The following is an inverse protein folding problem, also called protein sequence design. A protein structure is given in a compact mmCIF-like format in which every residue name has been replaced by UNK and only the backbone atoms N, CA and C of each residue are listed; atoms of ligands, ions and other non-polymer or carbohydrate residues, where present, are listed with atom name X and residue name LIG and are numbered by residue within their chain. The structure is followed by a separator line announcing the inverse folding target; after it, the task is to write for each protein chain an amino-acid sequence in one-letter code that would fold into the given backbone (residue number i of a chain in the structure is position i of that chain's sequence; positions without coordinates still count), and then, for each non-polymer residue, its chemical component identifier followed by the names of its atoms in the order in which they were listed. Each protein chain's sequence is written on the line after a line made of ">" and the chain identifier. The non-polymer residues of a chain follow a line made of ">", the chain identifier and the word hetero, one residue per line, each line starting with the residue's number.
data_IF_668847463379
#
_entry.id   IF_668847463379
#
_cell.length_a   1.000
_cell.length_b   1.000
_cell.length_c   1.000
_cell.angle_alpha   90.00
_cell.angle_beta   90.00
_cell.angle_gamma   90.00
#
_symmetry.space_group_name_H-M   'P 1'
#
loop_
_entity.id
_entity.type
_entity.pdbx_description
1 polymer ?
#
# COMPACT_ATOMS: atom_id res chain seq x y z
N UNK A 1 10.62 11.24 35.90
CA UNK A 1 9.82 10.21 36.09
C UNK A 1 10.08 9.21 35.96
N UNK A 2 10.22 8.68 37.35
CA UNK A 2 10.51 7.03 37.34
C UNK A 2 9.71 5.96 36.72
N UNK A 3 10.75 5.75 35.10
CA UNK A 3 9.71 4.69 34.72
C UNK A 3 10.15 3.11 35.43
N UNK A 4 9.13 2.23 35.22
CA UNK A 4 9.61 0.53 35.48
C UNK A 4 8.97 -0.02 34.59
N UNK A 5 9.74 -0.66 34.22
CA UNK A 5 9.73 -2.24 33.34
C UNK A 5 10.34 -3.57 34.25
N UNK A 6 9.22 -4.29 33.90
CA UNK A 6 9.48 -5.63 34.61
C UNK A 6 9.41 -6.84 33.64
N UNK A 7 10.02 -8.12 33.84
CA UNK A 7 9.69 -8.78 32.25
C UNK A 7 11.15 -8.91 32.08
N UNK A 8 12.17 -8.86 32.24
CA UNK A 8 13.16 -9.53 31.95
C UNK A 8 13.61 -10.69 31.98
N UNK A 9 13.98 -11.52 31.05
CA UNK A 9 14.63 -12.73 31.23
C UNK A 9 15.99 -13.00 32.17
N UNK A 10 17.18 -11.88 31.84
CA UNK A 10 18.12 -12.10 32.58
C UNK A 10 18.62 -10.34 33.17
N UNK A 11 19.76 -10.92 33.85
CA UNK A 11 19.94 -9.71 34.81
C UNK A 11 20.75 -8.58 33.68
N UNK A 12 21.32 -9.02 32.11
CA UNK A 12 21.73 -8.63 31.79
C UNK A 12 21.20 -7.76 30.41
N UNK A 13 19.78 -8.49 30.53
CA UNK A 13 19.01 -7.62 29.77
C UNK A 13 18.30 -6.26 30.31
N UNK A 14 18.39 -7.00 31.86
CA UNK A 14 17.58 -5.41 32.62
C UNK A 14 18.79 -4.99 32.82
N UNK A 15 19.98 -4.67 32.34
CA UNK A 15 21.01 -3.36 32.79
C UNK A 15 21.19 -2.54 31.21
N UNK A 16 21.53 -3.97 30.34
CA UNK A 16 21.38 -3.39 28.66
C UNK A 16 20.02 -2.47 28.65
N UNK A 17 18.80 -2.10 29.08
CA UNK A 17 17.97 -1.21 29.36
C UNK A 17 18.22 -0.47 29.72
N UNK A 18 18.51 -0.74 31.38
CA UNK A 18 18.81 0.58 32.08
C UNK A 18 19.90 1.61 31.58
N UNK A 19 20.62 1.38 30.72
CA UNK A 19 21.96 1.54 30.27
C UNK A 19 21.25 2.73 28.77
N UNK A 20 20.45 2.01 28.32
CA UNK A 20 19.94 2.41 27.05
C UNK A 20 19.11 3.32 27.09
N UNK A 21 18.00 3.23 28.39
CA UNK A 21 17.32 4.06 28.70
C UNK A 21 18.02 5.72 29.32
N UNK A 22 19.14 5.23 30.35
CA UNK A 22 19.62 6.54 30.51
C UNK A 22 20.52 7.32 29.30
N UNK A 23 20.93 6.33 28.35
CA UNK A 23 21.58 7.43 27.26
C UNK A 23 20.26 7.90 26.66
N UNK A 24 18.99 7.38 26.83
CA UNK A 24 17.78 7.92 25.99
C UNK A 24 17.48 9.70 26.94
N UNK A 25 17.74 9.50 27.88
CA UNK A 25 17.70 10.69 28.69
C UNK A 25 18.63 12.14 28.58
N UNK A 26 20.07 11.23 27.78
CA UNK A 26 20.59 12.35 27.29
C UNK A 26 21.07 12.37 25.92
N UNK A 27 20.07 11.69 25.03
CA UNK A 27 19.60 12.00 23.58
C UNK A 27 21.00 12.46 22.97
N UNK A 28 22.26 11.27 22.97
CA UNK A 28 23.18 11.69 21.89
C UNK A 28 23.33 10.27 21.29
N UNK A 29 24.04 11.00 19.73
CA UNK A 29 24.65 9.98 18.80
C UNK A 29 25.33 8.53 19.13
N UNK A 30 26.14 9.15 20.42
CA UNK A 30 26.97 8.17 20.91
C UNK A 30 26.23 6.77 21.58
N UNK A 31 24.69 6.85 21.41
CA UNK A 31 23.99 5.44 22.29
C UNK A 31 23.61 4.63 20.51
N UNK A 32 23.62 3.26 21.00
CA UNK A 32 23.71 2.06 19.90
C UNK A 32 22.25 2.78 19.08
N UNK A 33 22.04 1.93 17.83
CA UNK A 33 21.73 2.53 16.70
C UNK A 33 19.87 1.61 17.47
N UNK A 34 20.08 0.73 18.01
CA UNK A 34 18.83 -0.35 18.33
C UNK A 34 18.15 1.50 19.42
N UNK A 35 18.61 1.59 20.18
CA UNK A 35 18.21 2.79 21.16
C UNK A 35 18.01 4.29 20.39
N UNK A 36 18.82 4.69 19.33
CA UNK A 36 18.45 5.59 19.00
C UNK A 36 17.00 5.20 17.79
N UNK A 37 17.11 4.24 17.43
CA UNK A 37 15.87 3.73 16.55
C UNK A 37 14.42 3.80 17.30
N UNK A 38 14.54 2.90 18.56
CA UNK A 38 13.40 3.62 19.49
C UNK A 38 13.24 4.59 19.62
N UNK A 39 14.25 5.98 20.02
CA UNK A 39 13.66 7.49 20.27
C UNK A 39 13.20 8.04 18.91
N UNK A 40 13.19 7.29 17.83
CA UNK A 40 13.38 8.23 16.37
C UNK A 40 12.19 7.78 16.48
N UNK A 41 11.50 6.18 16.36
CA UNK A 41 10.28 5.68 16.13
C UNK A 41 8.96 6.52 17.14
N UNK A 42 9.20 6.49 18.28
CA UNK A 42 9.07 7.42 19.17
C UNK A 42 8.40 8.87 18.59
N UNK A 43 9.26 9.26 18.43
CA UNK A 43 9.00 10.86 17.74
C UNK A 43 8.28 10.72 16.12
N UNK A 44 8.06 9.69 15.76
CA UNK A 44 7.84 9.57 14.46
C UNK A 44 6.10 9.19 14.37
N UNK A 45 5.88 8.52 15.56
CA UNK A 45 4.30 8.14 15.99
C UNK A 45 3.44 9.15 15.90
N UNK A 46 3.86 10.08 16.35
CA UNK A 46 3.04 11.25 16.10
C UNK A 46 2.90 12.26 15.17
N UNK A 47 3.72 11.55 14.08
CA UNK A 47 3.56 12.26 13.10
C UNK A 47 2.72 11.18 11.73
N UNK A 48 3.10 10.04 11.90
CA UNK A 48 2.85 9.06 10.71
C UNK A 48 1.32 7.70 11.19
N UNK A 49 0.76 7.39 10.54
CA UNK A 49 -0.79 6.84 10.45
C UNK A 49 0.00 5.20 11.36
N UNK A 50 -0.83 4.75 12.34
CA UNK A 50 -0.62 3.80 12.93
C UNK A 50 -0.16 2.64 12.12
N UNK A 51 -0.50 2.32 10.54
CA UNK A 51 -0.14 1.07 9.62
C UNK A 51 1.42 1.43 8.85
N UNK A 52 1.26 2.68 8.99
CA UNK A 52 3.36 2.87 8.53
C UNK A 52 4.32 2.80 9.62
N UNK A 53 3.58 3.08 10.91
CA UNK A 53 4.30 2.73 12.30
C UNK A 53 4.64 1.27 12.18
N UNK A 54 3.54 -0.01 12.41
CA UNK A 54 3.90 -0.61 12.52
C UNK A 54 5.02 -1.47 11.26
N UNK A 55 4.67 -1.12 9.82
CA UNK A 55 5.68 -1.59 9.10
C UNK A 55 6.99 -1.35 9.29
N UNK A 56 7.15 -0.10 9.90
CA UNK A 56 8.73 1.15 10.13
C UNK A 56 9.43 0.09 11.32
N UNK A 57 8.60 -0.05 11.84
CA UNK A 57 9.21 -0.90 13.07
C UNK A 57 9.43 -2.28 13.27
N UNK A 58 8.67 -3.02 12.19
CA UNK A 58 9.01 -4.16 11.88
C UNK A 58 10.31 -4.24 10.75
N UNK A 59 10.73 -3.35 10.18
CA UNK A 59 11.77 -3.30 9.18
C UNK A 59 12.57 -3.00 9.92
N UNK A 60 13.36 -2.27 11.42
CA UNK A 60 13.63 -1.87 12.27
C UNK A 60 13.94 -3.53 12.68
N UNK A 61 13.12 -3.61 13.46
CA UNK A 61 13.49 -4.83 14.32
C UNK A 61 14.11 -5.72 13.58
N UNK A 62 13.50 -6.19 12.06
CA UNK A 62 13.91 -7.58 11.95
C UNK A 62 14.78 -7.45 10.80
N UNK A 63 15.44 -6.44 10.14
CA UNK A 63 16.16 -5.93 9.12
C UNK A 63 17.32 -4.98 9.38
N UNK A 64 17.24 -4.37 10.18
CA UNK A 64 18.22 -3.40 10.40
C UNK A 64 18.74 -3.64 12.53
N UNK A 65 18.10 -3.69 13.33
CA UNK A 65 18.82 -3.94 14.24
C UNK A 65 19.68 -5.21 14.43
N UNK A 66 19.35 -6.47 13.96
CA UNK A 66 20.27 -7.78 13.92
C UNK A 66 21.08 -7.64 13.40
N UNK A 67 21.95 -6.90 13.03
CA UNK A 67 22.91 -6.04 11.79
C UNK A 67 23.85 -5.12 12.33
N UNK A 68 22.93 -3.67 13.11
CA UNK A 68 23.94 -2.92 13.62
C UNK A 68 22.96 -2.41 14.64
N UNK A 69 22.08 -3.14 15.06
CA UNK A 69 21.58 -1.93 16.69
C UNK A 69 22.51 -2.02 17.62
N UNK A 70 23.09 -2.83 17.95
CA UNK A 70 24.47 -2.90 19.05
C UNK A 70 25.33 -1.90 18.78
N UNK A 71 26.14 -1.34 17.87
CA UNK A 71 26.34 -0.34 17.08
C UNK A 71 26.48 0.81 17.76
N UNK A 72 27.17 1.86 18.46
CA UNK A 72 26.95 3.54 18.42
C UNK A 72 26.60 4.33 17.30
N UNK A 73 25.53 4.86 17.14
CA UNK A 73 24.89 5.14 15.72
C UNK A 73 25.81 6.41 15.48
N UNK A 74 27.56 7.23 16.17
CA UNK A 74 27.80 7.93 15.23
C UNK A 74 29.19 6.99 15.13
N UNK A 75 29.70 5.97 15.27
CA UNK A 75 30.79 4.66 14.95
C UNK A 75 29.88 3.66 13.46
N UNK A 76 28.87 4.12 13.23
CA UNK A 76 28.67 3.22 11.95
C UNK A 76 29.27 4.12 10.57
N UNK A 77 30.10 3.41 9.87
CA UNK A 77 30.84 3.63 8.61
C UNK A 77 29.66 3.31 7.38
N UNK A 78 30.23 3.80 6.51
CA UNK A 78 29.99 3.58 5.61
C UNK A 78 30.13 1.88 4.76
N UNK A 79 31.42 1.23 5.20
CA UNK A 79 31.42 0.27 5.25
C UNK A 79 30.63 -0.90 5.53
N UNK A 80 30.32 -0.56 7.07
CA UNK A 80 29.25 -1.10 7.92
C UNK A 80 27.70 -1.32 7.47
N UNK A 81 27.85 -0.25 6.68
CA UNK A 81 26.59 0.12 5.96
C UNK A 81 26.30 -1.25 4.51
N UNK A 82 27.33 -1.04 3.58
CA UNK A 82 28.25 -1.58 2.35
C UNK A 82 27.78 -3.64 3.06
N UNK A 83 28.42 -3.82 4.13
CA UNK A 83 28.54 -4.91 4.60
C UNK A 83 27.18 -5.59 4.82
N UNK A 84 26.31 -4.62 5.91
CA UNK A 84 24.37 -4.96 6.05
C UNK A 84 23.83 -5.24 4.53
N UNK A 85 23.89 -4.20 3.41
CA UNK A 85 23.39 -4.24 2.30
C UNK A 85 23.83 -5.92 1.86
N UNK A 86 25.28 -6.19 1.76
CA UNK A 86 25.40 -7.50 0.70
C UNK A 86 24.76 -8.80 1.29
N UNK A 87 24.55 -8.44 2.44
CA UNK A 87 24.21 -9.68 3.68
C UNK A 87 22.85 -9.86 3.39
N UNK A 88 21.82 -8.14 3.21
CA UNK A 88 20.36 -8.60 2.84
C UNK A 88 20.26 -8.92 1.40
N UNK A 89 21.20 -8.60 0.46
CA UNK A 89 20.94 -9.03 -0.91
C UNK A 89 21.18 -10.84 -1.33
N UNK A 90 21.89 -10.81 -0.51
CA UNK A 90 22.33 -12.45 -0.15
C UNK A 90 21.35 -13.00 -0.23
N UNK A 91 20.35 -12.96 0.87
CA UNK A 91 19.04 -13.18 1.19
C UNK A 91 17.61 -13.38 0.64
N UNK A 92 18.27 -13.09 -0.97
CA UNK A 92 17.09 -12.96 -1.98
C UNK A 92 16.22 -11.96 -1.84
N UNK A 93 16.03 -11.31 -1.34
CA UNK A 93 14.76 -10.34 -1.61
C UNK A 93 14.73 -9.38 -2.53
N UNK A 94 13.73 -9.53 -2.97
CA UNK A 94 13.27 -8.66 -4.50
C UNK A 94 14.12 -7.38 -4.41
N UNK A 95 14.23 -6.97 -5.23
CA UNK A 95 15.22 -5.53 -5.18
C UNK A 95 14.45 -4.38 -5.00
N UNK A 96 12.99 -3.98 -4.82
CA UNK A 96 11.69 -3.17 -4.60
C UNK A 96 11.96 -3.27 -3.15
N UNK A 97 11.67 -4.00 -2.15
CA UNK A 97 12.06 -4.71 -0.96
C UNK A 97 13.25 -3.68 -0.27
N UNK A 98 14.20 -4.56 -1.02
CA UNK A 98 15.69 -4.12 -0.58
C UNK A 98 15.68 -2.71 -0.47
N UNK A 99 15.19 -1.92 -1.78
CA UNK A 99 15.21 -0.66 -1.58
C UNK A 99 14.22 0.39 -0.56
N UNK A 100 13.09 -0.31 0.07
CA UNK A 100 12.64 0.04 0.83
C UNK A 100 13.29 0.45 2.51
N UNK A 101 13.61 -1.71 2.99
CA UNK A 101 14.63 -1.15 3.92
C UNK A 101 15.25 -0.33 3.84
N UNK A 102 16.66 0.16 3.03
CA UNK A 102 17.59 1.16 2.74
C UNK A 102 16.90 2.51 3.16
N UNK A 103 16.17 2.68 2.52
CA UNK A 103 15.62 4.09 2.81
C UNK A 103 14.96 4.04 4.30
N UNK A 104 14.82 3.29 5.07
CA UNK A 104 14.24 3.24 6.10
C UNK A 104 15.30 3.73 7.12
N UNK A 105 16.65 2.94 6.61
CA UNK A 105 18.47 2.87 7.86
C UNK A 105 18.83 4.89 7.01
N UNK A 106 18.48 4.92 5.84
CA UNK A 106 18.38 6.69 5.38
C UNK A 106 17.99 7.48 6.18
N UNK A 107 16.24 7.56 6.14
CA UNK A 107 15.87 8.23 7.07
C UNK A 107 16.21 8.46 8.65
N UNK A 108 16.33 7.56 9.43
CA UNK A 108 16.99 7.47 10.39
C UNK A 108 18.21 8.09 10.89
N UNK A 109 19.47 8.24 9.87
CA UNK A 109 20.54 9.13 9.78
C UNK A 109 20.24 10.10 9.26
N UNK A 110 19.33 11.31 8.05
CA UNK A 110 18.88 12.08 8.16
C UNK A 110 18.52 12.69 9.16
N UNK A 111 17.97 12.13 9.82
CA UNK A 111 16.99 12.50 11.63
C UNK A 111 18.29 13.24 12.56
N UNK A 112 19.44 12.04 12.21
CA UNK A 112 20.30 11.95 13.39
C UNK A 112 21.34 13.41 12.59
N UNK A 113 21.19 13.55 11.85
CA UNK A 113 22.04 14.42 11.23
C UNK A 113 21.20 16.18 11.46
N UNK A 114 19.81 15.81 11.26
CA UNK A 114 18.92 16.84 11.65
C UNK A 114 18.66 17.42 12.96
N UNK A 115 18.84 16.79 13.87
CA UNK A 115 18.41 17.16 14.79
C UNK A 115 19.13 16.77 16.31
N UNK A 116 20.29 15.87 15.91
CA UNK A 116 21.27 15.26 16.97
C UNK A 116 22.33 15.63 16.50
N UNK A 117 22.78 15.97 15.42
CA UNK A 117 24.02 17.07 15.14
C UNK A 117 25.46 15.52 14.64
N UNK A 118 24.57 15.00 14.38
CA UNK A 118 25.59 13.66 13.37
C UNK A 118 25.84 14.33 12.66
N UNK A 119 27.73 14.46 12.20
CA UNK A 119 28.02 15.10 11.91
C UNK A 119 27.79 14.89 9.65
N UNK A 120 27.41 13.66 9.28
CA UNK A 120 26.95 13.04 7.96
C UNK A 120 25.97 11.79 8.02
N UNK A 121 25.44 11.58 7.10
CA UNK A 121 24.53 10.46 7.30
C UNK A 121 25.20 9.17 6.05
N UNK A 122 26.13 8.40 6.67
CA UNK A 122 26.93 7.08 6.31
C UNK A 122 26.08 6.33 4.99
N UNK A 123 25.01 6.42 4.54
CA UNK A 123 24.11 5.66 4.01
C UNK A 123 24.10 6.16 2.23
N UNK A 124 24.42 7.59 2.62
CA UNK A 124 25.07 8.40 1.24
C UNK A 124 26.45 7.99 0.23
N UNK A 125 27.23 7.80 1.41
CA UNK A 125 28.43 6.92 0.84
C UNK A 125 28.52 5.90 0.89
N UNK A 126 27.63 5.51 1.02
CA UNK A 126 27.59 3.87 1.17
C UNK A 126 26.47 3.30 -0.45
N UNK A 127 26.00 4.58 -0.59
CA UNK A 127 25.39 4.10 -1.83
C UNK A 127 23.76 3.40 -1.56
N UNK A 128 22.74 3.13 -1.86
CA UNK A 128 21.45 2.87 -2.12
C UNK A 128 21.83 1.20 -2.71
N UNK A 129 20.66 -0.03 -1.85
CA UNK A 129 20.87 -1.24 -2.45
C UNK A 129 19.45 -1.34 -2.69
N UNK A 130 19.06 -1.82 -4.01
CA UNK A 130 18.13 -1.99 -4.51
C UNK A 130 17.40 -1.38 -5.66
N UNK A 131 16.08 -1.12 -5.95
CA UNK A 131 15.53 -0.86 -7.42
C UNK A 131 13.84 -0.17 -7.04
N UNK A 132 13.82 1.17 -7.59
CA UNK A 132 12.88 1.91 -7.45
C UNK A 132 11.57 1.75 -8.26
N UNK A 133 11.58 0.70 -9.27
CA UNK A 133 10.79 0.10 -10.35
C UNK A 133 10.12 -1.30 -9.62
N UNK A 134 9.11 -2.00 -9.66
CA UNK A 134 8.94 -2.94 -9.73
C UNK A 134 8.40 -3.63 -11.48
N UNK A 135 8.73 -4.75 -11.65
CA UNK A 135 8.10 -5.63 -12.82
C UNK A 135 7.43 -4.85 -13.35
N UNK A 136 6.81 -5.06 -14.89
CA UNK A 136 6.21 -4.75 -15.19
C UNK A 136 4.63 -4.64 -14.86
N UNK A 137 3.89 -4.07 -14.81
CA UNK A 137 2.48 -4.00 -14.63
C UNK A 137 1.35 -5.02 -15.10
N UNK A 138 1.09 -5.88 -14.06
CA UNK A 138 0.18 -6.89 -14.90
C UNK A 138 -1.57 -6.74 -14.56
N UNK A 139 -2.39 -6.98 -15.97
CA UNK A 139 -3.47 -6.49 -15.99
C UNK A 139 -4.19 -7.63 -16.45
N UNK A 140 -5.80 -8.11 -16.33
CA UNK A 140 -6.59 -8.54 -17.34
C UNK A 140 -7.10 -7.86 -18.41
N UNK A 141 -7.28 -8.17 -19.98
CA UNK A 141 -8.30 -7.91 -20.70
C UNK A 141 -9.86 -8.32 -20.07
N UNK A 142 -10.80 -7.51 -21.11
CA UNK A 142 -12.06 -7.86 -20.44
C UNK A 142 -12.84 -9.22 -20.33
N UNK A 143 -11.72 -9.95 -21.84
CA UNK A 143 -12.29 -11.27 -21.74
C UNK A 143 -11.69 -12.14 -20.29
N UNK A 144 -10.51 -11.68 -20.39
CA UNK A 144 -9.53 -12.74 -19.12
C UNK A 144 -10.36 -12.25 -17.66
N UNK A 145 -11.15 -11.03 -17.61
CA UNK A 145 -12.08 -10.71 -16.78
C UNK A 145 -13.59 -11.64 -16.81
N UNK A 146 -14.32 -11.42 -17.87
CA UNK A 146 -15.49 -12.09 -17.90
C UNK A 146 -14.88 -14.20 -17.63
N UNK A 147 -14.28 -13.83 -18.10
CA UNK A 147 -13.64 -15.98 -17.49
C UNK A 147 -13.08 -16.03 -16.59
N UNK A 148 -13.06 -15.15 -15.63
CA UNK A 148 -12.30 -15.32 -14.09
C UNK A 148 -13.82 -14.82 -13.24
N UNK A 149 -14.73 -13.97 -13.59
CA UNK A 149 -16.15 -13.48 -13.10
C UNK A 149 -17.12 -14.65 -13.05
N UNK A 150 -16.84 -15.48 -14.46
CA UNK A 150 -17.74 -16.51 -14.80
C UNK A 150 -17.44 -17.78 -13.39
N UNK A 151 -16.39 -18.03 -13.34
CA UNK A 151 -15.84 -19.11 -12.47
C UNK A 151 -16.09 -18.53 -10.73
N UNK A 152 -17.17 -17.49 -10.84
CA UNK A 152 -17.39 -17.24 -8.97
C UNK A 152 -18.98 -17.09 -9.35
N UNK A 153 -19.53 -16.85 -10.52
CA UNK A 153 -20.81 -16.81 -10.33
C UNK A 153 -21.93 -17.55 -9.46
N UNK A 154 -21.40 -19.13 -8.58
CA UNK A 154 -21.39 -20.12 -7.55
C UNK A 154 -21.39 -19.19 -6.21
N UNK A 155 -20.33 -18.38 -6.00
CA UNK A 155 -19.86 -17.18 -4.88
C UNK A 155 -20.44 -16.13 -5.22
N UNK A 156 -21.76 -16.05 -4.63
CA UNK A 156 -22.83 -13.93 -4.96
C UNK A 156 -21.76 -13.56 -4.10
N UNK A 157 -20.91 -13.50 -3.07
CA UNK A 157 -20.23 -12.85 -1.73
C UNK A 157 -19.15 -12.31 -2.52
N UNK A 158 -18.38 -13.31 -3.21
CA UNK A 158 -17.35 -12.79 -4.21
C UNK A 158 -17.64 -12.42 -5.35
N UNK A 159 -18.54 -12.79 -5.90
CA UNK A 159 -18.97 -12.16 -7.35
C UNK A 159 -19.18 -10.66 -7.30
N UNK A 160 -19.71 -10.25 -6.44
CA UNK A 160 -20.07 -9.13 -6.78
C UNK A 160 -18.99 -7.48 -5.84
N UNK A 161 -18.34 -8.58 -4.93
CA UNK A 161 -17.09 -7.86 -4.39
C UNK A 161 -16.23 -7.53 -5.73
N UNK A 162 -16.10 -8.70 -6.15
CA UNK A 162 -14.81 -8.19 -7.41
C UNK A 162 -15.18 -7.59 -8.98
N UNK A 163 -16.78 -7.73 -9.30
CA UNK A 163 -17.29 -6.82 -10.58
C UNK A 163 -17.43 -5.46 -9.56
N UNK A 164 -17.91 -5.27 -8.71
CA UNK A 164 -17.23 -3.96 -7.88
C UNK A 164 -15.68 -3.30 -7.95
N UNK A 165 -15.30 -4.18 -8.02
CA UNK A 165 -13.48 -3.82 -7.77
C UNK A 165 -13.29 -3.52 -9.48
N UNK A 166 -13.50 -4.08 -9.98
CA UNK A 166 -13.07 -4.14 -11.49
C UNK A 166 -13.62 -3.19 -12.06
N UNK A 167 -15.26 -2.97 -12.22
CA UNK A 167 -16.33 -1.66 -12.57
C UNK A 167 -15.77 -0.52 -12.27
N UNK A 168 -15.31 -0.34 -10.98
CA UNK A 168 -14.96 1.43 -10.24
C UNK A 168 -13.77 1.51 -10.15
N UNK A 169 -12.94 0.40 -10.37
CA UNK A 169 -11.50 0.68 -10.57
C UNK A 169 -10.90 1.10 -8.40
N UNK A 170 -12.31 0.90 -7.77
CA UNK A 170 -11.61 1.03 -6.37
C UNK A 170 -10.06 0.48 -5.41
N UNK A 171 -9.75 0.88 -4.56
CA UNK A 171 -8.67 -0.22 -3.88
C UNK A 171 -9.47 -1.15 -2.56
N UNK A 172 -8.76 -2.16 -2.74
CA UNK A 172 -9.34 -3.39 -1.70
C UNK A 172 -10.00 -2.54 -0.64
N UNK A 173 -9.09 -2.02 -0.07
CA UNK A 173 -9.24 -1.15 1.46
C UNK A 173 -10.52 -0.20 1.33
N UNK A 174 -11.02 0.36 0.00
CA UNK A 174 -11.96 1.04 0.29
C UNK A 174 -13.11 0.45 -0.18
N UNK A 175 -13.15 -0.85 -0.88
CA UNK A 175 -14.18 -1.37 -0.96
C UNK A 175 -14.61 -2.52 0.37
N UNK A 176 -13.77 -3.16 1.13
CA UNK A 176 -13.74 -3.45 2.08
C UNK A 176 -14.30 -2.65 3.48
N UNK A 177 -14.27 -1.30 3.33
CA UNK A 177 -14.97 -0.64 4.44
C UNK A 177 -16.14 0.37 3.71
N UNK A 178 -16.50 -0.23 2.77
CA UNK A 178 -18.10 0.60 2.54
C UNK A 178 -19.00 0.22 2.92
N UNK A 179 -20.36 0.85 3.45
CA UNK A 179 -20.98 0.12 4.14
C UNK A 179 -22.18 0.55 3.57
N UNK A 180 -23.14 0.02 3.63
CA UNK A 180 -24.68 0.16 3.22
C UNK A 180 -25.14 1.54 2.46
N UNK A 181 -25.21 2.20 3.21
CA UNK A 181 -25.31 3.65 3.28
C UNK A 181 -24.57 4.18 1.73
N UNK A 182 -23.33 4.22 1.98
CA UNK A 182 -22.30 4.22 1.09
C UNK A 182 -22.78 3.80 -0.60
N UNK A 183 -23.74 3.42 -0.84
CA UNK A 183 -24.63 2.50 -2.03
C UNK A 183 -25.25 2.90 -1.93
N UNK A 184 -25.59 3.88 -3.64
CA UNK A 184 -26.96 3.82 -3.94
C UNK A 184 -27.23 4.01 -5.18
N UNK A 185 -27.89 2.28 -5.15
CA UNK A 185 -28.17 1.87 -6.23
C UNK A 185 -29.58 2.32 -7.25
N UNK A 186 -30.44 3.87 -6.60
CA UNK A 186 -30.94 3.91 -7.12
C UNK A 186 -30.69 5.72 -7.50
N UNK A 187 -29.62 6.19 -7.36
CA UNK A 187 -28.57 6.94 -7.85
C UNK A 187 -27.57 5.81 -8.91
N UNK A 188 -27.36 5.08 -9.05
CA UNK A 188 -26.20 4.60 -9.56
C UNK A 188 -25.12 5.08 -9.13
N UNK A 189 -24.85 5.39 -7.89
CA UNK A 189 -23.34 6.03 -7.57
C UNK A 189 -23.49 4.86 -6.11
N UNK A 190 -22.20 5.09 -5.79
CA UNK A 190 -20.58 4.39 -5.05
C UNK A 190 -20.01 5.95 -4.07
N UNK A 191 -20.44 5.91 -2.67
CA UNK A 191 -19.68 7.57 -2.21
C UNK A 191 -18.02 6.78 -1.32
N UNK A 192 -16.96 6.86 -2.01
CA UNK A 192 -15.93 6.36 -1.66
C UNK A 192 -14.82 7.51 -0.45
N UNK A 193 -15.09 7.09 0.54
CA UNK A 193 -14.80 7.94 1.92
C UNK A 193 -14.10 7.87 3.32
N UNK A 194 -13.61 6.71 3.21
CA UNK A 194 -13.16 5.21 4.17
C UNK A 194 -12.10 4.31 3.30
N UNK A 195 -11.48 3.61 4.28
CA UNK A 195 -10.58 2.54 3.71
C UNK A 195 -10.44 1.79 5.16
N UNK A 196 -10.20 0.43 4.85
CA UNK A 196 -10.18 -0.45 5.79
C UNK A 196 -9.25 -1.09 5.75
N UNK A 197 -8.40 -1.41 7.04
CA UNK A 197 -7.59 -2.46 7.48
C UNK A 197 -7.21 -3.10 8.40
N UNK A 198 -6.73 -4.46 8.16
CA UNK A 198 -6.38 -4.88 9.62
C UNK A 198 -5.27 -4.80 9.85
N UNK A 199 -4.87 -4.44 11.31
CA UNK A 199 -3.49 -3.71 12.18
C UNK A 199 -3.44 -4.72 13.32
N UNK A 200 -2.26 -5.47 13.14
CA UNK A 200 -2.27 -6.41 14.73
C UNK A 200 -3.30 -7.43 14.55
N UNK A 201 -4.17 -7.20 14.10
CA UNK A 201 -5.59 -8.53 14.20
C UNK A 201 -6.37 -7.14 14.78
N UNK A 202 -6.75 -5.84 15.14
CA UNK A 202 -7.79 -4.73 14.53
C UNK A 202 -8.41 -4.26 13.61
N UNK A 203 -9.14 -4.03 13.53
CA UNK A 203 -10.77 -3.78 12.26
C UNK A 203 -10.27 -1.76 12.44
N UNK A 204 -9.29 -2.03 11.39
CA UNK A 204 -9.13 -0.05 11.24
C UNK A 204 -9.57 0.83 10.48
N UNK A 205 -10.44 1.16 10.53
CA UNK A 205 -11.77 2.44 9.64
C UNK A 205 -10.46 3.63 9.58
N UNK A 206 -10.30 3.88 8.26
CA UNK A 206 -9.55 5.52 8.68
C UNK A 206 -10.07 6.11 7.09
N UNK A 207 -10.55 7.94 7.30
CA UNK A 207 -10.07 8.25 5.85
C UNK A 207 -9.15 7.92 5.09
N UNK A 208 -9.33 8.46 3.71
CA UNK A 208 -8.62 8.57 3.10
C UNK A 208 -6.96 9.23 3.65
N UNK A 209 -6.23 9.16 2.57
CA UNK A 209 -4.82 10.05 2.74
C UNK A 209 -4.95 11.10 2.14
N UNK A 210 -5.86 11.66 1.06
CA UNK A 210 -5.79 12.32 0.36
C UNK A 210 -7.14 13.12 0.02
N UNK A 211 -7.38 14.47 -0.11
CA UNK A 211 -8.75 14.75 -0.31
C UNK A 211 -9.68 14.33 -1.61
N UNK A 212 -8.62 14.17 -2.84
CA UNK A 212 -8.85 14.11 -3.84
C UNK A 212 -9.91 12.10 -3.74
N UNK A 213 -9.13 11.30 -2.98
CA UNK A 213 -9.28 10.24 -2.89
C UNK A 213 -11.02 9.60 -2.39
N UNK A 214 -11.57 10.96 -1.41
CA UNK A 214 -13.05 10.92 -1.32
C UNK A 214 -13.68 11.60 -2.86
N UNK A 215 -14.10 10.47 -3.14
CA UNK A 215 -15.05 10.66 -4.64
C UNK A 215 -16.22 9.39 -4.34
N UNK A 216 -16.91 9.97 -5.49
CA UNK A 216 -18.64 9.56 -5.87
C UNK A 216 -18.17 8.61 -6.99
N UNK A 217 -18.27 7.60 -7.52
CA UNK A 217 -18.57 6.79 -8.30
C UNK A 217 -19.57 6.22 -9.36
N UNK A 218 -20.42 6.86 -10.28
CA UNK A 218 -21.17 6.36 -11.36
C UNK A 218 -20.98 5.08 -11.70
N UNK A 219 -21.47 4.69 -11.40
CA UNK A 219 -21.80 2.38 -11.85
C UNK A 219 -22.74 2.48 -12.73
N UNK A 220 -22.95 1.81 -13.60
CA UNK A 220 -23.66 0.68 -14.59
C UNK A 220 -25.08 0.40 -13.95
N UNK A 221 -26.16 0.12 -14.45
CA UNK A 221 -27.22 -0.36 -14.06
C UNK A 221 -26.91 -2.01 -13.58
N UNK A 222 -26.44 -2.45 -14.51
CA UNK A 222 -26.14 -4.12 -13.98
C UNK A 222 -24.94 -4.27 -12.94
N UNK A 223 -24.66 -3.62 -12.61
CA UNK A 223 -23.63 -3.32 -10.97
C UNK A 223 -25.28 -3.01 -10.34
N UNK A 224 -25.46 -1.92 -10.56
CA UNK A 224 -26.39 -1.87 -9.26
C UNK A 224 -27.47 -2.79 -8.96
N UNK A 225 -27.93 -3.70 -10.35
CA UNK A 225 -28.87 -5.21 -9.71
C UNK A 225 -28.52 -5.87 -9.58
N UNK A 226 -26.82 -6.14 -9.16
CA UNK A 226 -26.21 -7.37 -8.90
C UNK A 226 -25.78 -6.11 -7.49
N UNK A 227 -25.29 -5.55 -7.29
CA UNK A 227 -25.32 -5.18 -5.59
C UNK A 227 -26.38 -5.40 -5.02
N UNK A 228 -27.55 -4.67 -5.69
CA UNK A 228 -28.91 -4.52 -5.06
C UNK A 228 -29.49 -6.12 -4.52
N UNK A 229 -29.57 -7.16 -5.29
CA UNK A 229 -29.42 -8.74 -5.15
C UNK A 229 -28.62 -9.35 -4.06
N UNK A 230 -27.22 -8.98 -4.15
CA UNK A 230 -26.72 -8.99 -3.14
C UNK A 230 -27.05 -8.56 -1.70
N UNK A 231 -27.22 -7.43 -1.66
CA UNK A 231 -27.48 -6.86 -0.31
C UNK A 231 -28.95 -7.24 0.11
N UNK A 232 -29.61 -7.53 -0.50
CA UNK A 232 -30.82 -7.86 0.17
C UNK A 232 -30.73 -9.96 0.03
N UNK A 233 -29.78 -10.28 0.14
CA UNK A 233 -29.30 -11.56 0.69
C UNK A 233 -28.83 -11.81 2.04
N UNK A 234 -28.16 -10.34 2.45
CA UNK A 234 -28.17 -9.68 3.97
C UNK A 234 -28.92 -9.46 4.99
N UNK A 235 -29.42 -10.87 5.50
CA UNK A 235 -30.17 -9.87 6.37
C UNK A 235 -30.01 -9.15 7.91
N UNK A 236 -30.66 -8.15 7.76
CA UNK A 236 -30.12 -7.36 8.92
C UNK A 236 -29.11 -6.39 8.86
N UNK A 237 -28.75 -6.22 7.74
CA UNK A 237 -27.62 -5.37 7.38
C UNK A 237 -28.36 -3.89 7.29
N UNK A 238 -27.75 -3.02 8.83
CA UNK A 238 -28.16 -1.60 8.81
C UNK A 238 -26.65 -0.64 8.16
N UNK A 239 -27.67 0.03 8.35
CA UNK A 239 -27.12 1.93 7.10
C UNK A 239 -25.38 1.60 7.35
N UNK A 240 -25.02 1.10 8.45
CA UNK A 240 -23.50 1.84 8.80
C UNK A 240 -22.82 0.18 9.18
N UNK A 241 -23.15 -0.85 8.69
CA UNK A 241 -22.72 -2.24 8.40
C UNK A 241 -21.88 -2.13 6.87
N UNK A 242 -20.39 -2.68 7.16
CA UNK A 242 -19.52 -3.73 5.90
C UNK A 242 -20.58 -4.42 5.19
N UNK A 243 -20.50 -3.90 3.84
CA UNK A 243 -21.68 -4.80 2.96
C UNK A 243 -20.32 -5.94 2.66
N UNK A 244 -19.33 -5.63 2.37
CA UNK A 244 -18.04 -6.56 2.08
C UNK A 244 -17.26 -6.33 3.75
N UNK A 245 -17.51 -7.43 3.98
CA UNK A 245 -16.38 -7.85 5.35
C UNK A 245 -15.69 -8.71 5.40
N UNK A 246 -14.63 -8.85 4.08
CA UNK A 246 -13.66 -9.46 4.30
C UNK A 246 -12.25 -8.96 4.64
N UNK A 247 -11.40 -9.63 4.37
CA UNK A 247 -10.46 -9.20 4.93
C UNK A 247 -9.35 -9.00 3.85
N UNK A 248 -8.51 -8.71 3.39
CA UNK A 248 -7.39 -8.55 1.93
C UNK A 248 -6.83 -10.30 1.77
N UNK A 249 -6.49 -10.73 3.11
CA UNK A 249 -6.45 -12.49 2.80
C UNK A 249 -7.74 -13.11 2.37
N UNK A 250 -8.66 -13.00 2.37
CA UNK A 250 -9.54 -13.54 2.27
C UNK A 250 -10.44 -13.45 0.72
N UNK A 251 -9.67 -12.60 0.15
CA UNK A 251 -10.27 -12.03 -1.41
C UNK A 251 -9.23 -12.62 -1.94
N UNK A 252 -7.41 -12.28 -1.55
CA UNK A 252 -6.58 -12.79 -2.21
C UNK A 252 -7.18 -14.22 -2.42
N UNK A 253 -7.31 -15.23 -1.14
CA UNK A 253 -7.35 -17.18 -1.45
C UNK A 253 -8.79 -16.94 -2.61
N UNK A 254 -9.85 -16.13 -2.56
CA UNK A 254 -11.07 -16.32 -3.25
C UNK A 254 -10.65 -16.01 -4.72
N UNK A 255 -9.83 -15.17 -5.14
CA UNK A 255 -9.20 -14.73 -6.66
C UNK A 255 -8.26 -15.97 -7.05
N UNK A 256 -7.44 -16.60 -6.23
CA UNK A 256 -6.50 -17.63 -6.64
C UNK A 256 -7.78 -18.68 -7.18
N UNK A 257 -8.75 -19.46 -6.13
CA UNK A 257 -9.35 -20.18 -6.56
C UNK A 257 -10.13 -20.66 -7.56
N UNK A 258 -10.52 -19.06 -7.94
CA UNK A 258 -10.92 -18.42 -9.54
C UNK A 258 -10.13 -18.19 -10.52
N UNK A 259 -9.16 -18.07 -10.12
CA UNK A 259 -8.20 -18.45 -11.41
C UNK A 259 -7.58 -19.52 -11.82
N UNK A 260 -7.58 -20.70 -10.60
CA UNK A 260 -7.10 -21.78 -11.23
C UNK A 260 -8.77 -22.64 -11.78
N UNK A 261 -9.58 -22.00 -11.32
CA UNK A 261 -10.50 -23.04 -11.64
C UNK A 261 -11.25 -22.36 -13.53
N UNK A 262 -10.40 -21.28 -13.71
CA UNK A 262 -11.09 -20.79 -15.07
C UNK A 262 -9.76 -20.51 -15.80
N UNK A 263 -8.63 -20.93 -15.35
CA UNK A 263 -7.91 -20.98 -16.27
C UNK A 263 -6.92 -19.63 -16.72
N UNK A 264 -7.57 -18.82 -15.87
CA UNK A 264 -6.77 -16.94 -16.24
C UNK A 264 -5.60 -16.95 -15.55
N UNK A 265 -4.29 -16.38 -15.53
CA UNK A 265 -3.35 -15.66 -14.95
C UNK A 265 -3.66 -15.00 -13.66
N UNK A 266 -2.98 -15.63 -12.47
CA UNK A 266 -3.07 -14.80 -11.61
C UNK A 266 -2.50 -13.40 -11.50
N UNK A 267 -3.25 -12.39 -11.12
CA UNK A 267 -2.58 -11.24 -10.93
C UNK A 267 -2.82 -10.51 -9.15
N UNK A 268 -2.12 -9.30 -9.11
CA UNK A 268 -2.62 -8.76 -7.44
C UNK A 268 -4.26 -8.07 -7.59
N UNK A 269 -4.63 -8.00 -6.52
CA UNK A 269 -6.16 -8.09 -6.63
C UNK A 269 -5.69 -6.57 -6.78
N UNK A 270 -4.78 -5.46 -6.47
CA UNK A 270 -4.70 -4.36 -6.64
C UNK A 270 -4.46 -4.17 -8.13
N UNK A 271 -4.04 -5.01 -9.14
CA UNK A 271 -4.25 -5.07 -10.57
C UNK A 271 -5.48 -4.99 -11.41
N UNK A 272 -6.50 -5.27 -10.63
CA UNK A 272 -7.70 -5.53 -11.04
C UNK A 272 -8.11 -3.46 -11.14
N UNK A 273 -7.45 -2.53 -10.71
CA UNK A 273 -7.79 -1.65 -10.38
C UNK A 273 -6.77 -0.85 -11.85
N UNK A 274 -5.67 -1.90 -12.47
CA UNK A 274 -4.87 -1.75 -13.24
C UNK A 274 -5.74 -2.01 -14.70
N UNK A 275 -6.55 -3.33 -14.75
CA UNK A 275 -7.09 -3.65 -15.33
C UNK A 275 -8.63 -2.66 -15.79
N UNK A 276 -9.19 -2.27 -14.88
CA UNK A 276 -10.38 -1.46 -15.35
C UNK A 276 -9.60 0.08 -15.92
N UNK A 277 -8.34 0.74 -15.69
CA UNK A 277 -7.65 1.84 -16.14
C UNK A 277 -7.61 1.25 -17.64
N UNK A 278 -7.29 0.16 -18.12
CA UNK A 278 -6.94 0.29 -19.15
C UNK A 278 -8.18 -0.20 -20.27
N UNK A 279 -9.27 -0.66 -19.44
CA UNK A 279 -10.36 -0.44 -20.03
C UNK A 279 -10.98 0.41 -20.70
N UNK A 280 -10.83 1.83 -19.45
CA UNK A 280 -11.38 2.67 -19.98
C UNK A 280 -9.98 3.26 -21.30
N UNK A 281 -8.89 3.25 -21.31
CA UNK A 281 -8.24 3.60 -22.31
C UNK A 281 -8.44 2.89 -23.12
N UNK A 282 -8.65 1.51 -23.46
CA UNK A 282 -9.24 1.01 -24.66
C UNK A 282 -10.79 1.79 -25.08
N UNK A 283 -11.58 2.04 -24.06
CA UNK A 283 -12.92 2.83 -24.55
C UNK A 283 -12.51 4.05 -24.88
N UNK A 284 -11.15 5.10 -25.03
CA UNK A 284 -11.11 6.32 -24.99
C UNK A 284 -11.26 7.34 -24.52
N UNK A 285 -11.22 6.84 -22.96
CA UNK A 285 -11.60 7.88 -22.18
C UNK A 285 -10.15 8.86 -22.20
N UNK A 286 -10.63 10.04 -21.41
CA UNK A 286 -9.24 10.49 -21.05
C UNK A 286 -8.65 10.62 -19.70
N UNK A 287 -7.21 10.98 -19.93
CA UNK A 287 -6.48 10.42 -18.69
C UNK A 287 -6.69 11.31 -17.27
N UNK A 288 -7.12 12.36 -17.44
CA UNK A 288 -8.37 12.76 -16.59
C UNK A 288 -9.34 12.66 -16.23
N UNK A 289 -10.24 12.44 -16.89
CA UNK A 289 -11.39 11.65 -16.64
C UNK A 289 -10.68 10.29 -15.55
N UNK A 290 -9.42 9.27 -16.24
CA UNK A 290 -9.47 8.21 -15.10
C UNK A 290 -8.82 8.58 -14.30
N UNK A 291 -7.80 9.60 -14.14
CA UNK A 291 -7.29 10.04 -12.66
C UNK A 291 -8.63 10.23 -11.78
N UNK A 292 -9.82 11.06 -11.98
CA UNK A 292 -10.75 11.30 -11.52
C UNK A 292 -11.47 10.13 -10.80
N UNK A 293 -11.91 9.41 -11.65
CA UNK A 293 -12.60 8.19 -11.04
C UNK A 293 -11.85 7.17 -10.42
N UNK A 294 -10.61 7.04 -10.26
CA UNK A 294 -9.88 6.08 -9.56
C UNK A 294 -9.18 6.97 -8.21
N UNK A 295 -9.59 8.37 -8.15
CA UNK A 295 -9.55 8.92 -6.84
C UNK A 295 -7.73 9.60 -7.20
N UNK A 296 -7.03 9.55 -8.47
CA UNK A 296 -5.29 10.04 -8.45
C UNK A 296 -5.20 11.28 -7.74
N UNK A 297 -4.58 11.69 -7.04
CA UNK A 297 -3.77 12.97 -6.26
C UNK A 297 -3.02 13.59 -7.77
N UNK A 298 -2.78 13.69 -8.75
CA UNK A 298 -3.07 14.27 -9.76
C UNK A 298 -2.56 12.80 -11.21
N UNK A 299 -3.16 13.69 -12.33
CA UNK A 299 -3.58 12.95 -13.59
C UNK A 299 -1.81 12.68 -13.88
N UNK A 300 -0.88 13.16 -13.51
CA UNK A 300 0.26 12.57 -13.90
C UNK A 300 0.79 11.03 -13.26
N UNK A 301 0.08 11.25 -12.05
CA UNK A 301 0.20 9.76 -11.90
C UNK A 301 -0.54 8.62 -12.44
N UNK A 302 -1.73 8.64 -13.45
CA UNK A 302 -2.45 8.49 -14.35
C UNK A 302 -1.41 7.74 -15.82
N UNK A 303 -0.52 9.51 -15.86
CA UNK A 303 0.28 9.08 -17.20
C UNK A 303 1.29 8.34 -16.99
N UNK A 304 2.15 8.46 -15.99
CA UNK A 304 3.13 7.65 -15.78
C UNK A 304 3.32 6.37 -15.56
N UNK A 305 1.85 5.93 -15.23
CA UNK A 305 1.53 4.49 -14.89
C UNK A 305 0.67 3.84 -16.75
N UNK A 306 -0.11 4.60 -16.65
CA UNK A 306 -0.75 3.74 -18.30
C UNK A 306 0.05 4.64 -19.21
N UNK A 307 0.54 5.84 -19.32
CA UNK A 307 1.25 6.18 -21.53
C UNK A 307 1.17 5.31 -22.12
N UNK A 308 1.89 4.64 -21.76
CA UNK A 308 2.12 3.14 -22.78
C UNK A 308 1.20 2.12 -23.51
N UNK A 309 0.13 2.68 -22.56
CA UNK A 309 -1.34 1.96 -23.20
C UNK A 309 -1.86 2.65 -24.02
N UNK A 310 -2.16 4.10 -24.16
CA UNK A 310 -2.66 4.97 -25.59
C UNK A 310 -2.11 4.86 -26.45
N UNK A 311 -2.96 4.55 -27.43
CA UNK A 311 -2.70 4.49 -28.77
C UNK A 311 -2.09 5.48 -29.76
N UNK A 312 -1.23 5.19 -30.57
CA UNK A 312 -0.59 7.13 -31.00
C UNK A 312 -1.80 6.86 -31.78
N UNK A 313 -2.14 8.28 -31.92
CA UNK A 313 -3.26 8.65 -32.79
C UNK A 313 -2.89 10.20 -33.69
N UNK A 314 -1.06 9.73 -33.93
CA UNK A 314 -0.41 10.74 -34.82
C UNK A 314 -1.28 10.88 -36.83
N UNK A 315 -1.61 9.83 -37.09
CA UNK A 315 -2.41 9.47 -38.39
C UNK A 315 -3.72 10.11 -38.30
N UNK A 316 -4.56 9.85 -36.82
CA UNK A 316 -5.90 10.07 -36.89
C UNK A 316 -5.66 12.16 -36.88
N UNK A 317 -4.60 12.16 -35.96
CA UNK A 317 -4.57 13.69 -36.06
C UNK A 317 -4.13 14.76 -37.52
N UNK A 318 -3.37 13.93 -38.13
CA UNK A 318 -3.08 14.14 -39.92
C UNK A 318 -4.15 14.25 -40.21
N UNK A 319 -5.16 12.79 -40.63
CA UNK A 319 -6.23 12.93 -41.33
C UNK A 319 -7.12 14.21 -41.45
N UNK A 320 -7.63 14.18 -39.94
CA UNK A 320 -8.34 15.44 -39.36
C UNK A 320 -7.70 17.01 -39.54
N UNK A 321 -6.23 16.82 -39.57
CA UNK A 321 -5.74 18.57 -39.97
C UNK A 321 -6.07 18.44 -41.83
N UNK A 322 -5.98 17.75 -42.31
CA UNK A 322 -6.21 17.54 -43.39
C UNK A 322 -7.45 18.13 -44.19
N UNK A 323 -8.79 17.45 -43.25
CA UNK A 323 -10.22 17.22 -44.08
C UNK A 323 -10.57 18.77 -43.47
N UNK A 324 -9.67 19.64 -42.70
CA UNK A 324 -10.29 20.92 -42.09
C UNK A 324 -9.63 21.81 -43.46
N UNK A 325 -8.87 21.65 -44.52
CA UNK A 325 -8.69 22.53 -45.56
C UNK A 325 -9.41 22.51 -46.53
#
# INVERSE_FOLDING_TARGET
>A
KKKKKRGFATKREALEWERDFLQMQTASVNMSLSAFSDLYLEDMSHRLRKSTMVNKRALFDLKIKPYLGNKPLNEITAADIRKWQNELIGEGYAPTYLKIVNNQLTALFNYAVKYYSLTENPCKKAGSMGKNKAEEMQFWTKDEYSRFAEALKEEPRFFAAFETLYYTGMRVGELTALYKSDIDTKAGVIRVNKSYQLIEGEDVITEPKTTKSKRTITIPQFLCAELEDYISRMYGLAADDRVFPFTRNVLEYAMQQACDKSGVKKIRIHDLRHSHASLLIEMGFSPVLIAERLGHESVETTLNTYAHLYPSKQEEVAQKLEEMR
#
